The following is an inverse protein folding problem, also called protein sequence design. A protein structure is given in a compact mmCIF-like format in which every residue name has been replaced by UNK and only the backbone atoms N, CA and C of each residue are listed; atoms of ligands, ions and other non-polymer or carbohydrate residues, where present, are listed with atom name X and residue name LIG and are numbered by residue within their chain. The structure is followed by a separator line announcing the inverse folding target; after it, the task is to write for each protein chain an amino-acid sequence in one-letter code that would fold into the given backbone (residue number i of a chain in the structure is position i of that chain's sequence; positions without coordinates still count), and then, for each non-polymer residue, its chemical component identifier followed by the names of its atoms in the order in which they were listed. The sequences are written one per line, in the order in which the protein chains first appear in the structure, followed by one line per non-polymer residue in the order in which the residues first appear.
data_IF_465980201995
#
_entry.id   IF_465980201995
#
_cell.length_a   1.000
_cell.length_b   1.000
_cell.length_c   1.000
_cell.angle_alpha   90.00
_cell.angle_beta   90.00
_cell.angle_gamma   90.00
#
_symmetry.space_group_name_H-M   'P 1'
#
loop_
_entity.id
_entity.type
_entity.pdbx_description
1 polymer ?
#
# COMPACT_ATOMS: atom_id res chain seq x y z
N UNK A 1 17.09 -12.11 -2.82
CA UNK A 1 16.51 -11.92 -1.55
C UNK A 1 16.93 -11.10 -1.07
N UNK A 2 16.23 -9.77 -0.49
CA UNK A 2 17.18 -8.85 0.73
C UNK A 2 15.60 -9.06 1.80
N UNK A 3 16.65 -9.13 2.91
CA UNK A 3 15.72 -8.62 4.16
C UNK A 3 15.33 -7.21 4.42
N UNK A 4 14.02 -6.86 5.03
CA UNK A 4 13.92 -5.57 4.65
C UNK A 4 13.94 -5.05 6.49
N UNK A 5 14.22 -6.15 7.31
CA UNK A 5 14.70 -5.70 8.61
C UNK A 5 16.17 -5.48 8.70
N UNK A 6 17.14 -5.32 7.42
CA UNK A 6 18.28 -4.25 7.29
C UNK A 6 18.65 -3.03 6.91
N UNK A 7 17.26 -2.63 6.40
CA UNK A 7 17.04 -1.46 5.71
C UNK A 7 16.09 -0.25 6.90
N UNK A 8 17.32 0.51 7.45
CA UNK A 8 16.53 0.81 8.76
C UNK A 8 17.14 2.60 8.49
N UNK A 9 17.29 2.99 7.11
CA UNK A 9 17.21 4.65 6.23
C UNK A 9 17.63 4.21 5.10
N UNK A 10 17.24 5.37 4.31
CA UNK A 10 17.74 5.78 2.76
C UNK A 10 18.97 5.75 2.27
N UNK A 11 19.96 5.54 3.46
CA UNK A 11 21.81 5.62 2.78
C UNK A 11 21.90 4.33 2.59
N UNK A 12 21.29 2.97 3.61
CA UNK A 12 21.17 1.61 3.22
C UNK A 12 20.23 1.59 2.14
N UNK A 13 19.23 1.82 1.75
CA UNK A 13 18.46 1.41 0.56
C UNK A 13 19.60 2.05 -0.55
N UNK A 14 19.90 2.98 -0.70
CA UNK A 14 20.51 3.58 -1.47
C UNK A 14 21.83 2.69 -2.04
N UNK A 15 22.58 2.08 -0.84
CA UNK A 15 24.01 0.95 -1.00
C UNK A 15 23.25 -0.37 -1.88
N UNK A 16 22.16 -0.73 -0.84
CA UNK A 16 21.57 -1.84 -1.58
C UNK A 16 20.79 -2.18 -2.81
N UNK A 17 20.35 -0.85 -3.54
CA UNK A 17 19.63 -0.80 -4.24
C UNK A 17 20.50 -0.18 -5.85
N UNK A 18 21.67 0.38 -5.47
CA UNK A 18 22.51 1.09 -6.66
C UNK A 18 22.07 -0.03 -7.58
N UNK A 19 22.04 -1.26 -8.20
CA UNK A 19 22.26 -1.74 -9.27
C UNK A 19 21.15 -2.58 -9.57
N UNK A 20 19.44 -2.33 -9.49
CA UNK A 20 18.71 -3.07 -9.25
C UNK A 20 17.65 -2.74 -10.76
N UNK A 21 16.77 -3.28 -11.08
CA UNK A 21 16.03 -2.94 -12.29
C UNK A 21 14.61 -2.67 -11.87
N UNK A 22 14.33 -3.48 -10.68
CA UNK A 22 12.94 -2.98 -10.33
C UNK A 22 12.60 -3.42 -8.60
N UNK A 23 12.20 -3.55 -8.03
CA UNK A 23 11.91 -3.41 -6.79
C UNK A 23 9.94 -4.43 -6.73
N UNK A 24 10.30 -5.92 -6.66
CA UNK A 24 9.18 -6.54 -6.18
C UNK A 24 8.82 -6.44 -4.42
N UNK A 25 7.92 -6.08 -4.19
CA UNK A 25 7.52 -5.93 -2.27
C UNK A 25 6.65 -6.75 -2.07
N UNK A 26 7.22 -8.22 -1.23
CA UNK A 26 6.21 -8.94 -1.14
C UNK A 26 4.88 -8.54 -0.20
N UNK A 27 3.92 -9.35 -0.32
CA UNK A 27 2.81 -9.34 0.92
C UNK A 27 3.51 -10.09 2.31
N UNK A 28 2.57 -9.46 3.36
CA UNK A 28 2.93 -10.32 4.56
C UNK A 28 2.09 -9.66 5.96
N UNK A 29 2.05 -9.78 7.18
CA UNK A 29 1.10 -9.29 8.04
C UNK A 29 2.31 -8.71 9.26
N UNK A 30 2.33 -7.64 10.16
CA UNK A 30 2.46 -7.23 11.73
C UNK A 30 3.81 -6.49 10.96
N UNK A 31 4.20 -6.07 12.40
CA UNK A 31 5.35 -5.25 11.78
C UNK A 31 7.01 -5.35 11.34
N UNK A 32 6.90 -6.31 11.32
CA UNK A 32 8.64 -7.02 11.45
C UNK A 32 8.87 -6.52 9.90
N UNK A 33 9.92 -5.37 9.92
CA UNK A 33 10.14 -5.19 8.70
C UNK A 33 9.46 -4.17 7.95
N UNK A 34 8.57 -3.64 8.44
CA UNK A 34 7.88 -2.39 8.22
C UNK A 34 8.16 -1.40 7.38
N UNK A 35 9.00 -0.48 8.15
CA UNK A 35 9.73 0.37 8.15
C UNK A 35 11.22 0.28 6.93
N UNK A 36 11.26 -0.94 6.86
CA UNK A 36 12.29 -1.09 5.64
C UNK A 36 11.84 -1.57 4.46
N UNK A 37 10.14 -1.44 4.47
CA UNK A 37 9.86 -1.80 3.04
C UNK A 37 9.19 -0.52 2.66
N UNK A 38 8.59 0.14 3.82
CA UNK A 38 9.24 2.21 3.71
C UNK A 38 9.76 2.36 2.89
N UNK A 39 11.02 2.23 3.34
CA UNK A 39 12.19 3.10 2.81
C UNK A 39 12.48 2.00 1.69
N UNK A 40 12.03 1.21 1.31
CA UNK A 40 12.27 0.69 -0.10
C UNK A 40 11.17 1.28 -0.95
N UNK A 41 9.61 1.33 -0.46
CA UNK A 41 8.97 2.01 -2.02
C UNK A 41 9.17 3.78 -1.82
N UNK A 42 9.85 4.22 -0.74
CA UNK A 42 10.69 5.51 -1.33
C UNK A 42 11.57 5.90 -1.83
N UNK A 43 12.85 4.28 -1.95
CA UNK A 43 13.88 4.78 -2.58
C UNK A 43 13.05 4.57 -4.25
N UNK A 44 12.16 3.96 -4.52
CA UNK A 44 11.88 3.45 -5.99
C UNK A 44 11.26 4.29 -6.35
N UNK A 45 10.69 5.29 -5.49
CA UNK A 45 9.68 6.43 -6.11
C UNK A 45 10.28 7.30 -5.99
N UNK A 46 11.79 7.97 -5.10
CA UNK A 46 12.65 9.29 -5.25
C UNK A 46 13.68 8.82 -6.56
N UNK A 47 13.76 8.11 -7.35
CA UNK A 47 14.76 7.37 -7.82
C UNK A 47 14.21 6.74 -9.04
N UNK A 48 12.71 6.75 -9.44
CA UNK A 48 11.86 6.03 -10.78
C UNK A 48 12.48 4.61 -11.11
N UNK A 49 12.50 4.37 -9.87
CA UNK A 49 12.79 2.80 -10.04
C UNK A 49 11.48 1.73 -9.97
N UNK A 50 11.12 0.83 -11.06
CA UNK A 50 9.97 -0.34 -11.17
C UNK A 50 9.53 -0.65 -9.72
N UNK A 51 8.32 -0.19 -9.62
CA UNK A 51 7.95 -0.90 -8.23
C UNK A 51 6.75 -1.89 -8.29
N UNK A 52 6.25 -3.02 -7.90
CA UNK A 52 5.22 -3.78 -7.53
C UNK A 52 5.62 -4.23 -5.71
N UNK A 53 4.05 -3.20 -5.40
CA UNK A 53 4.01 -3.61 -4.07
C UNK A 53 2.71 -4.77 -4.09
N UNK A 54 2.52 -5.84 -3.62
CA UNK A 54 1.77 -6.65 -3.48
C UNK A 54 1.37 -6.79 -1.78
N UNK A 55 -0.27 -6.69 -1.48
CA UNK A 55 -0.50 -7.05 -0.22
C UNK A 55 -0.10 -5.50 1.11
N UNK A 56 0.84 -5.87 1.26
CA UNK A 56 1.40 -4.94 2.84
C UNK A 56 1.75 -4.46 1.72
N UNK A 57 2.88 -4.62 0.64
CA UNK A 57 3.82 -3.65 -0.37
C UNK A 57 3.23 -2.72 -0.97
N UNK A 58 1.77 -2.55 -0.97
CA UNK A 58 0.95 -1.77 -1.33
C UNK A 58 0.69 -0.56 -0.39
N UNK A 59 0.26 -1.33 0.74
CA UNK A 59 0.54 -0.44 2.28
C UNK A 59 1.70 0.66 2.15
N UNK A 60 2.23 -0.44 2.41
CA UNK A 60 4.03 0.03 2.58
C UNK A 60 4.10 1.67 1.91
N UNK A 61 3.82 1.45 0.12
CA UNK A 61 4.31 2.37 -0.64
C UNK A 61 2.91 3.74 0.07
N UNK A 62 1.99 3.25 0.32
CA UNK A 62 0.95 4.68 0.34
C UNK A 62 1.41 5.38 2.06
N UNK A 63 1.88 4.57 2.87
CA UNK A 63 2.80 4.88 4.02
C UNK A 63 3.50 6.29 3.52
N UNK A 64 4.44 5.32 2.98
CA UNK A 64 5.53 6.25 2.16
C UNK A 64 5.57 7.48 1.67
N UNK A 65 4.22 7.67 0.64
CA UNK A 65 3.74 8.70 0.07
C UNK A 65 2.80 9.78 1.26
N UNK A 66 2.19 9.37 1.89
CA UNK A 66 1.42 10.39 3.20
C UNK A 66 2.72 10.84 4.14
N UNK A 67 3.62 10.22 4.14
CA UNK A 67 4.48 10.55 5.30
C UNK A 67 5.78 11.46 4.56
N UNK A 68 6.10 11.32 2.94
CA UNK A 68 7.33 11.93 2.38
C UNK A 68 6.72 13.08 1.31
N UNK A 69 5.52 12.56 0.92
CA UNK A 69 5.23 13.69 0.07
C UNK A 69 4.02 14.43 0.45
N UNK A 70 2.84 13.77 0.97
CA UNK A 70 1.93 14.80 1.94
C UNK A 70 2.30 15.26 3.09
N UNK A 71 3.53 15.20 3.63
CA UNK A 71 3.94 15.42 4.74
C UNK A 71 2.80 15.37 6.45
N UNK A 72 2.57 14.57 6.44
CA UNK A 72 1.39 13.64 7.15
C UNK A 72 2.38 12.49 7.88
N UNK A 73 3.30 13.40 8.66
CA UNK A 73 4.32 13.01 9.85
C UNK A 73 3.15 11.70 10.29
N UNK A 74 4.20 10.71 10.86
CA UNK A 74 3.67 9.34 11.34
C UNK A 74 2.04 8.70 10.79
N UNK A 75 2.27 9.13 9.43
CA UNK A 75 1.39 8.27 9.23
C UNK A 75 1.43 6.86 8.96
N UNK A 76 0.44 6.20 9.70
CA UNK A 76 1.04 4.40 9.85
C UNK A 76 -0.43 3.76 9.30
N UNK A 77 0.05 2.52 9.30
CA UNK A 77 -1.36 1.29 9.44
C UNK A 77 -1.92 1.19 11.10
N UNK A 78 -3.33 1.04 11.57
CA UNK A 78 -3.70 0.46 12.85
C UNK A 78 -2.99 -0.61 12.85
N UNK A 79 -2.76 -1.39 12.29
CA UNK A 79 -1.80 -2.83 12.65
C UNK A 79 -0.93 -2.54 12.95
N UNK A 80 0.06 -1.91 13.23
CA UNK A 80 1.47 -1.31 13.49
C UNK A 80 1.46 -0.62 14.50
N UNK A 81 0.86 0.88 14.46
CA UNK A 81 0.64 1.60 15.38
C UNK A 81 -1.01 2.01 15.71
N UNK A 82 -1.35 1.86 16.45
CA UNK A 82 -3.17 1.52 17.14
C UNK A 82 -3.47 3.10 17.33
N UNK A 83 -2.04 4.09 17.89
CA UNK A 83 -2.11 5.46 18.32
C UNK A 83 -1.56 6.50 17.08
N UNK A 84 -1.50 6.05 15.94
CA UNK A 84 -1.53 7.09 15.21
C UNK A 84 -2.25 7.77 14.30
N UNK A 85 -1.82 9.28 14.58
CA UNK A 85 -2.62 10.40 14.00
C UNK A 85 -2.83 10.16 13.00
N UNK A 86 -2.62 9.53 12.04
CA UNK A 86 -2.37 9.70 10.40
C UNK A 86 -2.92 8.29 10.14
N UNK A 87 -4.11 7.56 10.40
CA UNK A 87 -4.17 6.32 9.79
C UNK A 87 -4.58 5.81 8.99
N UNK A 88 -3.74 6.12 7.43
CA UNK A 88 -3.87 5.87 6.09
C UNK A 88 -4.33 4.44 5.76
N UNK A 89 -4.23 3.61 6.49
CA UNK A 89 -4.13 2.28 6.58
C UNK A 89 -5.25 1.93 7.91
N UNK A 90 -6.45 1.44 7.72
CA UNK A 90 -6.82 0.94 8.86
C UNK A 90 -7.85 -0.46 8.91
N UNK A 91 -8.48 -0.62 9.72
CA UNK A 91 -9.66 -1.57 9.54
C UNK A 91 -11.10 -1.20 8.55
N UNK A 92 -11.71 -1.56 8.08
CA UNK A 92 -13.04 -1.01 7.76
C UNK A 92 -14.07 -0.70 8.64
N UNK A 93 -15.13 0.17 8.46
CA UNK A 93 -15.93 0.77 9.71
C UNK A 93 -16.96 -1.10 9.75
N UNK A 94 -17.26 -1.77 8.78
CA UNK A 94 -17.71 -3.19 9.01
C UNK A 94 -16.98 -3.67 9.34
N UNK A 95 -15.79 -3.87 9.81
CA UNK A 95 -14.79 -4.84 10.24
C UNK A 95 -14.87 -4.02 11.87
N UNK A 96 -14.59 -3.38 12.40
CA UNK A 96 -14.66 -2.65 13.80
C UNK A 96 -15.41 -3.43 14.58
N UNK A 97 -16.70 -3.96 14.45
CA UNK A 97 -17.86 -4.08 15.41
C UNK A 97 -17.58 -5.70 15.40
N UNK A 98 -16.92 -6.46 15.37
CA UNK A 98 -17.10 -8.10 15.34
C UNK A 98 -15.47 -8.10 15.98
N UNK A 99 -16.42 -8.53 16.97
CA UNK A 99 -15.09 -9.22 17.72
C UNK A 99 -14.45 -10.63 17.76
N UNK A 100 -14.81 -11.39 16.81
CA UNK A 100 -13.87 -12.85 16.70
C UNK A 100 -13.47 -12.23 15.23
N UNK A 101 -11.82 -12.25 15.57
CA UNK A 101 -11.01 -11.67 14.29
C UNK A 101 -10.53 -12.65 13.25
N UNK A 102 -10.95 -14.00 13.51
CA UNK A 102 -11.01 -14.74 11.79
C UNK A 102 -12.12 -14.40 11.24
N UNK A 103 -13.33 -13.89 11.33
CA UNK A 103 -14.69 -13.53 10.26
C UNK A 103 -13.99 -11.88 10.05
N UNK A 104 -13.21 -11.34 9.82
CA UNK A 104 -13.01 -9.87 9.88
C UNK A 104 -12.31 -10.04 8.38
N UNK A 105 -11.77 -10.94 7.36
CA UNK A 105 -10.96 -11.07 6.29
C UNK A 105 -11.61 -10.46 5.21
N UNK A 106 -11.27 -9.88 4.66
CA UNK A 106 -11.37 -9.32 2.92
C UNK A 106 -10.88 -11.14 2.41
N UNK A 107 -11.52 -11.71 2.03
CA UNK A 107 -11.31 -12.69 1.51
C UNK A 107 -12.11 -13.65 0.19
N UNK A 108 -11.25 -13.87 -0.52
CA UNK A 108 -11.95 -14.26 -1.67
C UNK A 108 -11.78 -13.64 -3.23
N UNK A 109 -12.34 -13.78 -3.97
CA UNK A 109 -12.27 -13.31 -5.09
C UNK A 109 -13.18 -11.56 -5.16
N UNK A 110 -12.66 -10.73 -6.08
CA UNK A 110 -13.14 -9.66 -5.70
C UNK A 110 -13.40 -8.74 -7.13
N UNK A 111 -13.99 -7.79 -7.81
CA UNK A 111 -13.88 -7.43 -8.78
C UNK A 111 -13.15 -6.12 -8.39
N UNK A 112 -12.10 -5.52 -9.90
CA UNK A 112 -11.17 -3.88 -9.50
C UNK A 112 -11.92 -3.66 -10.56
N UNK A 113 -12.35 -2.25 -10.90
CA UNK A 113 -12.69 -1.63 -11.85
C UNK A 113 -11.37 -0.41 -11.85
N UNK A 114 -10.78 -0.39 -13.00
CA UNK A 114 -9.34 -0.02 -13.46
C UNK A 114 -9.42 1.56 -13.80
N UNK A 115 -8.61 2.40 -13.65
CA UNK A 115 -8.93 3.91 -14.38
C UNK A 115 -8.09 3.74 -15.39
N UNK A 116 -8.98 4.05 -16.53
CA UNK A 116 -7.65 4.31 -17.99
C UNK A 116 -6.59 5.13 -17.97
N UNK A 117 -5.27 5.21 -18.97
CA UNK A 117 -4.85 5.91 -18.89
C UNK A 117 -3.77 5.75 -17.45
N UNK A 118 -3.65 4.13 -17.24
CA UNK A 118 -2.80 4.03 -15.96
C UNK A 118 -1.85 2.94 -16.09
N UNK A 119 -0.48 2.91 -15.25
CA UNK A 119 0.07 1.69 -15.89
C UNK A 119 -0.21 0.56 -15.80
N UNK A 120 -1.68 0.02 -14.36
CA UNK A 120 -2.81 -1.07 -14.06
C UNK A 120 -3.61 -1.15 -15.55
N UNK A 121 -4.08 -0.13 -15.86
CA UNK A 121 -4.28 -0.35 -17.28
C UNK A 121 -3.71 -0.76 -18.62
N UNK A 122 -2.32 -0.33 -18.75
CA UNK A 122 -1.22 -0.61 -19.66
C UNK A 122 -0.95 -2.39 -19.55
N UNK A 123 -0.98 -2.31 -18.19
CA UNK A 123 -0.51 -4.19 -18.03
C UNK A 123 -1.60 -5.01 -18.05
N UNK A 124 -2.99 -4.74 -17.83
CA UNK A 124 -4.01 -5.43 -17.60
C UNK A 124 -5.14 -5.84 -19.32
N UNK A 125 -4.62 -4.56 -19.66
CA UNK A 125 -5.36 -3.84 -20.52
C UNK A 125 -6.84 -4.18 -20.94
N UNK A 126 -7.35 -4.30 -19.38
CA UNK A 126 -8.99 -4.21 -19.23
C UNK A 126 -9.50 -3.09 -18.32
N UNK A 127 -10.56 -2.62 -18.50
CA UNK A 127 -11.29 -1.64 -17.04
C UNK A 127 -11.81 -2.60 -15.76
N UNK A 128 -12.05 -4.18 -16.38
CA UNK A 128 -12.40 -4.47 -14.76
C UNK A 128 -11.76 -5.88 -14.57
N UNK A 129 -11.14 -6.40 -13.78
CA UNK A 129 -10.29 -7.51 -13.33
C UNK A 129 -11.09 -8.32 -12.04
N UNK A 130 -10.85 -9.40 -12.13
CA UNK A 130 -11.34 -9.72 -10.97
C UNK A 130 -9.65 -10.25 -10.30
N UNK A 131 -9.48 -10.17 -8.73
CA UNK A 131 -8.39 -10.39 -8.23
C UNK A 131 -8.47 -11.39 -6.68
N UNK A 132 -7.83 -12.05 -6.19
CA UNK A 132 -8.28 -12.65 -4.90
C UNK A 132 -7.31 -11.68 -4.25
N UNK A 133 -8.43 -11.47 -2.84
CA UNK A 133 -7.59 -10.95 -1.88
C UNK A 133 -7.69 -11.34 -0.38
N UNK A 134 -6.78 -11.21 0.39
CA UNK A 134 -6.37 -11.63 1.57
C UNK A 134 -6.07 -10.55 2.85
N UNK A 135 -7.08 -9.38 3.05
CA UNK A 135 -6.40 -8.31 3.05
C UNK A 135 -7.98 -8.16 5.11
N UNK A 136 -7.24 -7.98 6.01
CA UNK A 136 -8.02 -7.01 7.30
C UNK A 136 -7.94 -5.84 7.28
N UNK A 137 -7.09 -5.27 6.63
CA UNK A 137 -6.55 -3.44 7.03
C UNK A 137 -6.41 -2.95 5.41
N UNK A 138 -7.19 -1.89 5.26
CA UNK A 138 -7.49 -1.56 3.72
C UNK A 138 -7.22 0.01 3.89
N UNK A 139 -6.78 0.76 2.80
CA UNK A 139 -6.42 2.08 2.25
C UNK A 139 -8.19 2.92 3.35
N UNK A 140 -7.49 3.50 3.91
CA UNK A 140 -8.62 4.46 4.58
C UNK A 140 -9.07 5.68 3.89
N UNK A 141 -10.06 5.22 2.96
CA UNK A 141 -10.31 6.42 2.41
C UNK A 141 -11.19 7.82 2.75
N UNK A 142 -10.91 8.71 4.11
CA UNK A 142 -10.55 10.16 4.48
C UNK A 142 -9.64 10.22 4.42
N UNK A 143 -8.61 9.62 3.99
CA UNK A 143 -7.68 10.01 3.10
C UNK A 143 -6.98 10.15 1.44
N UNK A 144 -8.45 9.71 1.00
CA UNK A 144 -8.08 9.86 -0.34
C UNK A 144 -8.07 11.35 -1.01
N UNK A 145 -8.95 11.78 -0.97
CA UNK A 145 -8.66 13.29 -1.46
C UNK A 145 -7.57 14.32 -1.51
N UNK A 146 -7.10 13.83 0.06
CA UNK A 146 -5.35 14.33 0.37
C UNK A 146 -4.72 13.83 -0.56
N UNK A 147 -4.63 12.57 -0.83
CA UNK A 147 -3.71 12.22 -1.38
C UNK A 147 -3.22 12.55 -2.95
N UNK A 148 -4.48 12.40 -3.28
CA UNK A 148 -4.76 12.68 -4.48
C UNK A 148 -4.47 14.00 -5.14
N UNK A 149 -4.61 14.65 -3.96
CA UNK A 149 -4.34 16.34 -4.47
C UNK A 149 -2.84 16.68 -4.40
N UNK A 150 -1.92 15.29 -3.55
CA UNK A 150 -0.56 15.70 -3.58
C UNK A 150 0.05 14.89 -4.88
N UNK A 151 -0.83 14.23 -5.61
CA UNK A 151 -0.40 13.44 -7.00
C UNK A 151 -0.39 11.85 -6.61
N UNK A 152 -0.98 11.27 -6.00
CA UNK A 152 -1.02 10.13 -5.96
C UNK A 152 -2.56 9.52 -6.68
N UNK A 153 -2.28 8.66 -7.49
CA UNK A 153 -3.38 8.07 -8.69
C UNK A 153 -3.95 6.91 -8.21
N UNK A 154 -4.96 6.74 -7.77
CA UNK A 154 -5.85 5.64 -7.13
C UNK A 154 -6.37 4.92 -8.89
N UNK A 155 -5.50 3.65 -9.24
CA UNK A 155 -5.65 3.43 -10.44
C UNK A 155 -6.67 2.23 -10.41
N UNK A 156 -6.94 1.65 -9.64
CA UNK A 156 -8.09 0.60 -9.31
C UNK A 156 -8.55 0.59 -7.76
N UNK A 157 -10.04 0.31 -7.98
CA UNK A 157 -10.88 1.10 -7.07
C UNK A 157 -11.83 -0.45 -7.02
N UNK A 158 -12.48 -1.03 -5.77
CA UNK A 158 -13.87 -2.32 -5.76
C UNK A 158 -14.95 -1.22 -5.82
N UNK A 159 -16.14 -1.60 -6.75
CA UNK A 159 -16.75 -0.48 -7.21
C UNK A 159 -17.97 -0.63 -6.47
N UNK A 160 -18.25 -1.92 -5.50
CA UNK A 160 -19.24 -1.86 -5.06
C UNK A 160 -19.09 -1.57 -3.22
N UNK A 161 -17.91 -1.83 -2.84
CA UNK A 161 -17.27 -1.69 -1.15
C UNK A 161 -16.33 -0.07 -1.20
N UNK A 162 -15.89 -0.08 -2.48
CA UNK A 162 -15.38 1.58 -2.35
C UNK A 162 -14.20 1.39 -1.95
N UNK A 163 -13.59 0.20 -2.26
CA UNK A 163 -12.42 0.46 -1.10
C UNK A 163 -11.16 0.34 -2.28
N UNK A 164 -10.02 0.97 -2.05
CA UNK A 164 -9.04 0.92 -2.82
C UNK A 164 -7.86 -0.07 -3.09
N UNK A 165 -8.07 -0.88 -4.24
CA UNK A 165 -7.31 -1.98 -4.63
C UNK A 165 -5.87 -1.88 -4.92
N UNK A 166 -5.66 -0.68 -6.30
CA UNK A 166 -4.31 -0.47 -6.79
C UNK A 166 -4.00 1.35 -6.50
N UNK A 167 -3.43 1.77 -6.82
CA UNK A 167 -2.40 2.75 -7.16
C UNK A 167 -1.18 3.33 -8.17
#
# INVERSE_FOLDING_TARGET
WIKTQKINNQSIAKKLFKDIDGILLLPGFGSRGVEGKIHCSRFARENNVPFLGICLGLQCAIIDFARNVCGLSNANSTEFNKNTNHPVISLMESQRAIKVKGGTMRLGAYTCAIKRETRLYSAYKKTKITERHRHRYEFNNKYLKRLEKDGLIFSGVNPDLKVVEAI
#
